data_IF_888360271899
#
_entry.id   IF_888360271899
#
_cell.length_a   1.000
_cell.length_b   1.000
_cell.length_c   1.000
_cell.angle_alpha   90.00
_cell.angle_beta   90.00
_cell.angle_gamma   90.00
#
_symmetry.space_group_name_H-M   'P 1'
#
loop_
_entity.id
_entity.type
_entity.pdbx_description
1 polymer ?
#
# COMPACT_ATOMS: atom_id res chain seq x y z
N UNK A 1 31.95 2.85 -18.03
CA UNK A 1 30.38 2.82 -17.36
C UNK A 1 29.46 4.29 -17.24
N UNK A 2 28.78 4.49 -18.22
CA UNK A 2 27.57 5.71 -18.25
C UNK A 2 26.41 5.27 -16.74
N UNK A 3 26.55 6.11 -16.01
CA UNK A 3 25.78 5.64 -14.76
C UNK A 3 24.45 6.05 -15.55
N UNK A 4 23.20 4.82 -15.13
CA UNK A 4 21.84 5.30 -15.64
C UNK A 4 21.09 6.58 -15.28
N UNK A 5 20.50 7.01 -16.18
CA UNK A 5 19.73 8.02 -15.94
C UNK A 5 18.87 8.59 -14.76
N UNK A 6 19.17 9.56 -14.11
CA UNK A 6 18.90 9.68 -12.54
C UNK A 6 20.19 8.88 -11.14
N UNK A 7 20.59 8.30 -11.69
CA UNK A 7 21.74 7.85 -10.76
C UNK A 7 22.69 9.28 -10.05
N UNK A 8 22.48 9.30 -8.76
CA UNK A 8 23.45 10.44 -8.11
C UNK A 8 24.56 9.64 -7.38
N UNK A 9 25.49 10.35 -6.75
CA UNK A 9 26.16 9.96 -5.62
C UNK A 9 25.83 9.69 -4.51
N UNK A 10 25.61 10.22 -4.48
CA UNK A 10 24.05 10.09 -2.76
C UNK A 10 23.76 8.96 -2.86
N UNK A 11 22.96 7.95 -3.96
CA UNK A 11 22.32 6.71 -4.01
C UNK A 11 23.24 5.94 -3.72
N UNK A 12 24.55 6.17 -3.56
CA UNK A 12 25.45 5.04 -3.49
C UNK A 12 25.39 4.86 -1.43
N UNK A 13 25.47 5.80 -1.36
CA UNK A 13 25.56 5.58 0.76
C UNK A 13 24.45 4.30 0.82
N UNK A 14 24.92 3.30 1.76
CA UNK A 14 24.00 2.41 2.07
C UNK A 14 22.60 2.83 3.09
N UNK A 15 22.63 3.48 3.36
CA UNK A 15 21.15 4.36 3.89
C UNK A 15 20.55 4.95 2.57
N UNK A 16 20.99 5.14 1.67
CA UNK A 16 20.12 5.59 0.20
C UNK A 16 19.97 4.56 -0.62
N UNK A 17 20.88 3.27 -0.69
CA UNK A 17 20.40 2.12 -1.61
C UNK A 17 18.93 1.89 -1.83
N UNK A 18 18.90 1.83 -3.33
CA UNK A 18 18.17 1.70 -3.75
C UNK A 18 18.24 0.06 -4.14
N UNK A 19 17.13 -0.77 -4.07
CA UNK A 19 16.95 -2.49 -4.51
C UNK A 19 17.00 -2.08 -6.34
N UNK A 20 16.48 -1.28 -6.84
CA UNK A 20 16.86 -0.72 -8.32
C UNK A 20 17.70 -1.20 -9.30
N UNK A 21 18.90 -0.49 -8.18
CA UNK A 21 20.30 -0.55 -9.01
C UNK A 21 21.09 -1.89 -8.26
N UNK A 22 20.66 -2.89 -7.44
CA UNK A 22 20.79 -3.87 -7.13
C UNK A 22 21.57 -5.18 -8.29
N UNK A 23 22.38 -6.21 -7.92
CA UNK A 23 22.64 -6.83 -8.10
C UNK A 23 21.51 -8.35 -8.44
N UNK A 24 20.52 -7.90 -7.83
CA UNK A 24 19.17 -8.69 -7.52
C UNK A 24 17.81 -7.89 -8.74
N UNK A 25 18.31 -6.90 -9.20
CA UNK A 25 17.55 -6.34 -10.15
C UNK A 25 18.07 -6.33 -11.55
N UNK A 26 19.75 -6.18 -11.54
CA UNK A 26 20.72 -6.17 -12.65
C UNK A 26 21.81 -7.62 -12.49
N UNK A 27 21.23 -8.35 -12.78
CA UNK A 27 22.63 -9.48 -12.92
C UNK A 27 23.38 -9.86 -13.77
N UNK A 28 23.44 -9.33 -14.37
CA UNK A 28 24.51 -8.79 -15.44
C UNK A 28 25.25 -7.72 -16.00
N UNK A 29 26.60 -7.96 -15.96
CA UNK A 29 27.41 -6.68 -16.06
C UNK A 29 28.29 -6.93 -17.33
N UNK A 30 28.18 -5.33 -17.88
CA UNK A 30 28.44 -5.60 -19.13
C UNK A 30 30.32 -4.78 -18.61
N UNK A 31 31.15 -5.31 -19.27
CA UNK A 31 32.65 -4.93 -19.45
C UNK A 31 33.24 -4.77 -20.87
N UNK A 32 32.75 -3.38 -21.64
CA UNK A 32 33.18 -3.35 -22.71
C UNK A 32 32.45 -4.27 -23.43
N UNK A 33 32.96 -5.47 -24.52
CA UNK A 33 32.25 -6.34 -25.16
C UNK A 33 32.10 -7.67 -24.18
N UNK A 34 31.77 -7.59 -23.22
CA UNK A 34 32.21 -8.86 -22.37
C UNK A 34 31.25 -8.96 -21.30
N UNK A 35 30.10 -9.94 -20.97
CA UNK A 35 29.15 -10.28 -20.05
C UNK A 35 29.41 -10.72 -19.06
N UNK A 36 29.13 -10.25 -18.02
CA UNK A 36 29.63 -11.18 -16.74
C UNK A 36 28.34 -11.38 -16.04
N UNK A 37 28.42 -12.46 -15.29
CA UNK A 37 27.32 -12.94 -14.78
C UNK A 37 27.73 -14.57 -13.63
N UNK A 38 26.89 -14.70 -12.83
CA UNK A 38 26.74 -15.79 -12.04
C UNK A 38 25.07 -16.97 -12.38
N UNK A 39 25.31 -17.83 -12.42
CA UNK A 39 23.98 -18.72 -12.83
C UNK A 39 22.99 -18.36 -11.50
N UNK A 40 23.79 -18.29 -9.82
CA UNK A 40 22.91 -18.28 -8.73
C UNK A 40 22.36 -16.59 -8.60
N UNK A 41 22.95 -15.76 -8.71
CA UNK A 41 22.76 -14.52 -9.01
C UNK A 41 21.21 -14.18 -10.44
N UNK A 42 21.76 -15.19 -11.31
CA UNK A 42 20.69 -15.00 -12.42
C UNK A 42 19.03 -15.76 -12.21
N UNK A 43 19.18 -16.61 -11.19
CA UNK A 43 18.32 -17.48 -10.71
C UNK A 43 17.34 -16.78 -9.38
N UNK A 44 18.46 -16.18 -8.88
CA UNK A 44 17.93 -14.87 -7.49
C UNK A 44 17.26 -13.57 -8.18
N UNK A 45 17.63 -13.50 -9.19
CA UNK A 45 17.31 -12.55 -9.85
C UNK A 45 15.74 -12.81 -10.53
N UNK A 46 15.79 -13.71 -11.27
CA UNK A 46 14.15 -14.27 -11.71
C UNK A 46 13.50 -14.31 -10.97
N UNK A 47 13.28 -14.95 -9.61
CA UNK A 47 12.58 -15.46 -8.50
C UNK A 47 12.42 -13.86 -7.83
N UNK A 48 13.53 -13.43 -8.10
CA UNK A 48 12.47 -11.22 -7.39
C UNK A 48 11.74 -10.40 -8.05
N UNK A 49 12.02 -10.53 -9.68
CA UNK A 49 11.44 -10.04 -10.53
C UNK A 49 10.16 -10.40 -10.91
N UNK A 50 10.03 -11.96 -10.39
CA UNK A 50 8.97 -12.55 -10.47
C UNK A 50 7.98 -12.64 -9.59
N UNK A 51 8.33 -12.63 -8.28
CA UNK A 51 7.93 -11.74 -7.10
C UNK A 51 7.02 -10.72 -6.87
N UNK A 52 8.16 -9.40 -8.12
CA UNK A 52 7.89 -8.13 -8.34
C UNK A 52 6.42 -8.15 -9.01
N UNK A 53 6.59 -9.14 -9.76
CA UNK A 53 5.64 -9.27 -10.85
C UNK A 53 4.03 -9.35 -10.20
N UNK A 54 4.17 -11.09 -9.45
CA UNK A 54 3.29 -11.38 -8.51
C UNK A 54 2.41 -10.46 -7.78
N UNK A 55 2.97 -9.13 -6.88
CA UNK A 55 2.92 -8.50 -6.10
C UNK A 55 2.48 -7.04 -7.07
N UNK A 56 2.60 -7.46 -7.85
CA UNK A 56 1.83 -5.83 -8.93
C UNK A 56 2.88 -4.81 -8.69
N UNK A 57 4.20 -4.86 -8.31
CA UNK A 57 5.23 -4.02 -7.67
C UNK A 57 6.26 -3.79 -8.92
N UNK A 58 6.10 -4.79 -9.83
CA UNK A 58 7.15 -4.10 -10.64
C UNK A 58 7.08 -3.00 -11.30
N UNK A 59 8.38 -2.10 -11.41
CA UNK A 59 8.07 -0.61 -12.24
C UNK A 59 8.55 -0.75 -13.47
N UNK A 60 8.11 -0.73 -14.46
CA UNK A 60 8.05 -0.22 -15.50
C UNK A 60 7.73 0.88 -16.72
N UNK A 61 8.39 1.08 -17.67
CA UNK A 61 8.05 2.41 -18.52
C UNK A 61 6.81 1.33 -19.70
N UNK A 62 6.57 0.15 -19.66
CA UNK A 62 5.95 -0.24 -20.57
C UNK A 62 4.36 0.08 -19.95
N UNK A 63 3.05 1.19 -20.88
CA UNK A 63 1.71 1.45 -20.36
C UNK A 63 1.04 0.08 -20.56
N UNK A 64 1.35 -0.85 -21.08
CA UNK A 64 0.59 -2.00 -21.06
C UNK A 64 0.59 -2.82 -19.76
N UNK A 65 2.14 -3.32 -19.33
CA UNK A 65 2.37 -3.81 -17.87
C UNK A 65 1.92 -3.21 -16.75
N UNK A 66 2.68 -1.45 -16.60
CA UNK A 66 1.86 -0.82 -15.77
C UNK A 66 0.35 -0.97 -15.68
N UNK A 67 -0.34 -1.01 -16.58
CA UNK A 67 -2.06 -1.22 -16.01
C UNK A 67 -2.30 -2.88 -15.72
N UNK A 68 -1.29 -4.08 -16.18
CA UNK A 68 -1.73 -4.96 -15.73
C UNK A 68 -1.17 -5.36 -14.45
N UNK A 69 -0.05 -4.51 -13.68
CA UNK A 69 0.45 -4.26 -12.61
C UNK A 69 -0.36 -3.45 -11.39
N UNK A 70 -0.77 -2.62 -11.93
CA UNK A 70 -1.95 -1.87 -11.41
C UNK A 70 -3.36 -2.49 -10.76
N UNK A 71 -3.65 -3.45 -11.91
CA UNK A 71 -4.67 -4.49 -11.63
C UNK A 71 -4.81 -5.77 -10.40
N UNK A 72 -3.30 -6.27 -11.09
CA UNK A 72 -2.39 -6.80 -9.66
C UNK A 72 -2.63 -6.45 -8.27
N UNK A 73 -2.28 -5.36 -7.99
CA UNK A 73 -1.75 -4.44 -6.89
C UNK A 73 -3.51 -4.81 -6.69
N UNK A 74 -4.18 -3.98 -7.17
CA UNK A 74 -5.72 -4.22 -6.49
C UNK A 74 -6.03 -5.20 -5.93
N UNK A 75 -6.14 -6.07 -6.93
CA UNK A 75 -6.42 -7.67 -6.62
C UNK A 75 -5.94 -8.09 -5.22
N UNK A 76 -4.56 -7.87 -5.12
CA UNK A 76 -3.78 -8.50 -4.27
C UNK A 76 -4.43 -7.10 -2.60
N UNK A 77 -4.79 -6.26 -3.05
CA UNK A 77 -5.28 -5.02 -1.98
C UNK A 77 -6.65 -5.54 -1.27
N UNK A 78 -7.36 -5.99 -2.47
CA UNK A 78 -8.80 -6.37 -2.09
C UNK A 78 -8.97 -7.71 -1.17
N UNK A 79 -8.21 -8.43 -1.59
CA UNK A 79 -7.62 -10.27 -1.00
C UNK A 79 -7.50 -9.92 0.32
N UNK A 80 -6.14 -9.06 0.33
CA UNK A 80 -5.49 -8.47 1.73
C UNK A 80 -6.91 -7.71 2.85
N UNK A 81 -7.93 -7.04 2.41
CA UNK A 81 -9.15 -6.63 3.27
C UNK A 81 -9.58 -7.82 3.87
N UNK A 82 -9.87 -8.54 2.69
CA UNK A 82 -10.76 -9.71 2.78
C UNK A 82 -9.92 -10.57 4.18
N UNK A 83 -8.74 -11.23 3.77
CA UNK A 83 -8.17 -11.88 4.80
C UNK A 83 -7.99 -11.45 6.45
N UNK A 84 -7.84 -9.89 6.38
CA UNK A 84 -8.10 -9.25 7.58
C UNK A 84 -9.47 -9.54 8.33
N UNK A 85 -10.81 -8.89 7.71
CA UNK A 85 -11.88 -9.30 7.82
C UNK A 85 -12.03 -10.61 7.74
N UNK A 86 -11.90 -11.40 7.74
CA UNK A 86 -12.55 -12.81 7.55
C UNK A 86 -11.42 -13.11 9.77
N UNK A 87 -10.49 -12.89 9.41
CA UNK A 87 -9.82 -12.87 11.02
C UNK A 87 -10.59 -12.36 11.80
N UNK A 88 -11.05 -11.18 11.81
CA UNK A 88 -11.58 -10.11 13.00
C UNK A 88 -13.38 -10.80 12.96
N UNK A 89 -14.05 -11.18 11.47
CA UNK A 89 -15.11 -11.90 11.92
C UNK A 89 -14.77 -13.49 12.65
N UNK A 90 -13.72 -14.25 12.85
CA UNK A 90 -13.32 -15.10 13.81
C UNK A 90 -13.43 -14.82 15.25
N UNK A 91 -13.46 -13.47 15.69
CA UNK A 91 -13.65 -13.50 17.07
C UNK A 91 -15.34 -13.58 17.55
N UNK A 92 -15.93 -13.56 16.36
CA UNK A 92 -17.90 -13.69 16.60
C UNK A 92 -18.58 -12.67 17.44
N UNK A 93 -17.76 -11.51 17.33
CA UNK A 93 -18.48 -10.03 18.13
C UNK A 93 -18.76 -9.11 17.41
N UNK A 94 -18.25 -9.11 15.99
CA UNK A 94 -18.36 -7.89 15.35
C UNK A 94 -18.88 -8.22 13.79
N UNK A 95 -19.69 -7.31 13.42
CA UNK A 95 -20.01 -7.40 12.14
C UNK A 95 -18.92 -6.64 11.13
N UNK A 96 -18.44 -6.97 10.09
CA UNK A 96 -17.19 -6.22 9.31
C UNK A 96 -17.61 -6.52 7.74
N UNK A 97 -17.14 -5.38 7.18
CA UNK A 97 -17.62 -5.37 5.82
C UNK A 97 -16.01 -4.64 4.82
N UNK A 98 -15.66 -5.88 4.25
CA UNK A 98 -14.34 -5.20 3.70
C UNK A 98 -14.97 -4.42 2.32
N UNK A 99 -13.89 -3.18 1.88
CA UNK A 99 -14.02 -3.11 0.70
C UNK A 99 -15.47 -2.21 0.27
N UNK A 100 -15.39 -1.16 1.34
CA UNK A 100 -16.64 -0.04 1.48
C UNK A 100 -16.75 0.61 0.33
N UNK A 101 -17.31 0.58 -0.80
CA UNK A 101 -17.28 1.53 -2.31
C UNK A 101 -18.36 2.66 -1.55
N UNK A 102 -19.50 2.47 -0.71
CA UNK A 102 -20.89 2.80 -1.19
C UNK A 102 -21.13 2.75 0.23
N UNK A 103 -21.93 3.88 0.61
CA UNK A 103 -23.17 3.95 2.12
C UNK A 103 -24.35 4.29 1.19
N UNK A 104 -25.20 3.49 1.92
CA UNK A 104 -26.47 4.05 1.54
C UNK A 104 -26.69 4.41 -0.51
N UNK A 105 -26.05 3.82 -1.17
CA UNK A 105 -25.98 3.78 -2.42
C UNK A 105 -25.00 4.96 -3.30
N UNK A 106 -24.47 6.09 -2.13
CA UNK A 106 -23.67 6.96 -2.48
C UNK A 106 -22.69 6.79 -1.94
N UNK A 107 -21.50 7.21 -2.91
CA UNK A 107 -19.73 7.43 -2.73
C UNK A 107 -19.71 8.14 -1.63
N UNK A 108 -18.28 7.64 -1.21
CA UNK A 108 -18.11 8.44 -0.24
C UNK A 108 -17.31 9.14 -0.80
N UNK A 109 -17.65 10.70 -0.28
CA UNK A 109 -17.44 12.02 -0.82
C UNK A 109 -17.51 12.90 0.46
N UNK A 110 -16.50 13.81 0.30
CA UNK A 110 -16.89 15.15 1.09
C UNK A 110 -18.23 16.28 0.79
N UNK A 111 -17.87 17.43 1.50
CA UNK A 111 -19.00 18.24 1.39
C UNK A 111 -18.68 18.70 0.22
N UNK A 112 -17.86 18.47 -0.60
CA UNK A 112 -17.21 19.52 -2.68
C UNK A 112 -17.44 18.20 -3.22
N UNK A 113 -18.16 16.87 -2.47
CA UNK A 113 -18.71 16.31 -3.88
C UNK A 113 -17.09 15.75 -3.97
N UNK A 114 -15.79 16.02 -3.22
CA UNK A 114 -14.53 15.05 -3.68
C UNK A 114 -14.52 13.76 -3.33
N UNK A 115 -14.26 12.39 -4.11
CA UNK A 115 -14.19 11.36 -3.95
C UNK A 115 -13.38 10.89 -2.88
N UNK A 116 -13.50 10.27 -1.54
CA UNK A 116 -12.50 10.19 -0.25
C UNK A 116 -12.13 8.95 -0.58
N UNK A 117 -12.18 8.14 -1.37
CA UNK A 117 -12.01 6.53 -2.02
C UNK A 117 -12.86 5.71 -1.17
N UNK A 118 -12.17 4.37 -0.76
CA UNK A 118 -12.76 3.63 -0.28
C UNK A 118 -13.14 3.26 0.95
N UNK A 119 -13.24 2.71 2.19
CA UNK A 119 -13.01 1.89 3.12
C UNK A 119 -12.45 0.64 2.98
N UNK A 120 -11.55 0.22 3.55
CA UNK A 120 -10.84 -1.00 3.29
C UNK A 120 -11.31 -2.07 4.31
N UNK A 121 -11.46 -1.70 5.45
CA UNK A 121 -12.59 -2.71 6.49
C UNK A 121 -13.58 -1.47 7.52
N UNK A 122 -14.57 -1.70 7.38
CA UNK A 122 -15.72 -1.25 8.69
C UNK A 122 -16.27 -1.99 9.13
N UNK A 123 -15.92 -1.87 11.16
CA UNK A 123 -16.27 -2.99 11.77
C UNK A 123 -17.62 -2.06 12.68
N UNK A 124 -18.46 -2.70 12.73
CA UNK A 124 -19.60 -2.52 13.91
C UNK A 124 -19.78 -3.41 15.35
N UNK A 125 -19.16 -2.66 16.38
CA UNK A 125 -19.46 -3.55 17.53
C UNK A 125 -21.45 -3.25 17.95
N UNK A 126 -21.80 -3.88 18.15
CA UNK A 126 -23.73 -3.71 17.96
C UNK A 126 -23.39 -4.08 19.66
N UNK A 127 -22.44 -4.63 20.35
CA UNK A 127 -22.47 -4.41 21.65
C UNK A 127 -22.62 -3.03 22.72
N UNK A 128 -21.05 -2.94 21.83
CA UNK A 128 -20.10 -0.95 22.07
C UNK A 128 -21.09 -0.23 21.38
N UNK A 129 -21.77 -0.50 20.71
CA UNK A 129 -22.96 0.62 19.59
C UNK A 129 -20.95 1.33 18.89
N UNK A 130 -20.24 0.81 18.50
CA UNK A 130 -19.28 1.62 18.20
C UNK A 130 -18.78 0.76 16.69
N UNK A 131 -18.65 2.02 15.88
CA UNK A 131 -18.19 1.83 14.13
C UNK A 131 -16.43 2.06 14.25
N UNK A 132 -16.13 1.41 13.74
CA UNK A 132 -14.15 1.24 13.41
C UNK A 132 -14.28 1.40 11.88
N UNK A 133 -13.31 2.28 11.73
CA UNK A 133 -13.25 2.41 9.71
C UNK A 133 -11.71 2.04 9.89
N UNK A 134 -11.17 1.20 9.63
CA UNK A 134 -9.80 0.71 9.15
C UNK A 134 -9.03 0.79 8.24
N UNK A 135 -8.45 0.90 7.96
CA UNK A 135 -7.26 1.66 7.00
C UNK A 135 -6.18 0.28 6.85
N UNK A 136 -5.84 -0.90 5.67
CA UNK A 136 -5.06 -1.77 5.77
C UNK A 136 -4.60 -1.32 4.89
N UNK A 137 -2.88 -1.56 5.25
CA UNK A 137 -1.91 -1.67 4.54
C UNK A 137 -1.38 -2.69 4.38
N UNK A 138 -1.04 -3.21 3.56
CA UNK A 138 0.01 -4.40 2.94
C UNK A 138 1.63 -3.80 2.18
N UNK A 139 2.39 -3.87 3.63
CA UNK A 139 3.53 -3.30 3.27
C UNK A 139 4.64 -3.91 2.46
N UNK A 140 5.23 -3.61 1.84
CA UNK A 140 6.86 -4.69 1.91
C UNK A 140 7.65 -4.77 3.39
N UNK A 141 8.06 -5.65 3.48
CA UNK A 141 9.51 -5.79 4.97
C UNK A 141 10.29 -5.01 4.43
N UNK A 142 10.50 -3.83 5.40
CA UNK A 142 11.36 -2.54 4.79
C UNK A 142 12.89 -2.95 5.66
N UNK A 143 13.85 -3.56 4.30
CA UNK A 143 15.03 -3.74 4.38
C UNK A 143 16.12 -2.91 5.21
N UNK A 144 15.91 -1.41 4.89
CA UNK A 144 16.92 -0.83 4.75
C UNK A 144 16.56 0.86 5.16
N UNK A 145 17.04 1.56 5.83
CA UNK A 145 16.72 2.99 6.24
C UNK A 145 15.71 3.63 5.51
N UNK A 146 16.56 3.33 3.99
CA UNK A 146 15.66 4.26 3.27
C UNK A 146 13.88 3.95 3.04
N UNK A 147 14.26 2.54 3.31
CA UNK A 147 13.19 1.99 2.65
C UNK A 147 11.82 2.18 4.02
N UNK A 148 12.20 2.21 5.24
CA UNK A 148 11.54 2.74 6.51
C UNK A 148 10.89 4.33 6.41
N UNK A 149 12.00 4.87 5.99
CA UNK A 149 11.68 6.54 6.09
C UNK A 149 11.25 6.68 4.85
N UNK A 150 10.78 6.21 3.56
CA UNK A 150 9.83 6.26 2.31
C UNK A 150 8.49 5.48 2.92
N UNK A 151 8.40 4.65 3.45
CA UNK A 151 7.37 4.39 4.29
C UNK A 151 6.90 5.22 5.31
N UNK A 152 7.43 5.83 6.18
CA UNK A 152 7.17 6.20 6.83
C UNK A 152 6.53 7.95 6.59
N UNK A 153 7.11 8.50 5.77
CA UNK A 153 6.86 9.38 4.42
C UNK A 153 5.44 9.43 4.04
N UNK A 154 5.43 8.06 3.59
CA UNK A 154 4.32 7.90 2.51
C UNK A 154 2.81 7.86 3.66
N UNK A 155 2.87 7.35 4.74
CA UNK A 155 2.33 7.23 6.16
C UNK A 155 1.82 8.19 6.88
N UNK A 156 2.59 9.13 7.30
CA UNK A 156 2.59 10.51 7.68
C UNK A 156 2.77 11.86 7.24
N UNK A 157 3.28 11.93 6.28
CA UNK A 157 3.86 13.39 6.05
C UNK A 157 3.48 13.60 4.66
N UNK A 158 2.47 14.80 4.90
CA UNK A 158 1.78 15.65 3.65
C UNK A 158 3.36 16.15 2.88
N UNK A 159 3.18 15.60 1.13
CA UNK A 159 4.21 16.35 0.17
C UNK A 159 3.10 16.79 -1.06
N UNK A 160 3.31 16.28 -1.98
CA UNK A 160 2.89 16.51 -3.10
C UNK A 160 1.25 15.89 -3.46
N UNK A 161 1.42 14.71 -2.22
CA UNK A 161 0.07 13.89 -2.32
C UNK A 161 0.10 14.26 -0.88
N UNK A 162 -1.81 14.02 -0.14
CA UNK A 162 -1.53 13.58 1.14
C UNK A 162 -1.16 12.51 1.22
N UNK A 163 -0.63 12.13 2.50
CA UNK A 163 -0.42 11.17 3.28
C UNK A 163 -1.36 10.07 3.79
N UNK A 164 -1.60 8.46 3.60
CA UNK A 164 -2.03 8.39 4.15
C UNK A 164 -3.17 8.10 5.00
N UNK A 165 -2.31 8.86 6.38
CA UNK A 165 -3.12 9.38 7.69
C UNK A 165 -3.83 10.96 7.76
N UNK A 166 -3.54 11.48 7.04
CA UNK A 166 -4.49 12.76 6.70
C UNK A 166 -5.78 11.98 5.61
N UNK A 167 -5.32 11.43 4.25
CA UNK A 167 -6.69 10.77 3.73
C UNK A 167 -7.44 9.53 4.56
N UNK A 168 -6.80 9.24 5.91
CA UNK A 168 -7.80 8.57 6.33
C UNK A 168 -8.87 8.97 7.40
N UNK A 169 -7.55 10.26 7.98
CA UNK A 169 -8.98 10.92 8.93
C UNK A 169 -9.97 11.75 8.21
N UNK A 170 -9.58 12.32 7.05
CA UNK A 170 -11.25 12.90 6.07
C UNK A 170 -11.95 12.04 6.11
N UNK A 171 -11.40 10.58 5.64
CA UNK A 171 -12.74 9.56 5.48
C UNK A 171 -13.41 9.37 6.70
N UNK A 172 -12.78 9.79 8.33
CA UNK A 172 -12.93 9.44 9.65
C UNK A 172 -13.88 10.48 9.72
N UNK A 173 -13.61 11.65 9.44
CA UNK A 173 -14.38 12.99 9.88
C UNK A 173 -16.07 12.75 9.21
N UNK A 174 -16.39 12.63 8.08
CA UNK A 174 -17.07 12.34 7.37
C UNK A 174 -18.23 11.36 8.11
N UNK A 175 -17.43 10.15 8.26
CA UNK A 175 -18.54 8.67 8.78
C UNK A 175 -19.22 9.38 9.99
N UNK A 176 -17.98 10.04 10.91
CA UNK A 176 -18.89 11.03 12.15
C UNK A 176 -20.14 12.00 11.74
N UNK A 177 -19.40 12.86 11.03
CA UNK A 177 -20.48 13.58 10.41
C UNK A 177 -22.31 13.07 10.17
N UNK A 178 -21.84 12.03 8.97
CA UNK A 178 -23.29 11.02 8.88
C UNK A 178 -24.03 10.74 10.13
N UNK A 179 -23.06 9.82 10.93
CA UNK A 179 -23.36 9.14 12.64
C UNK A 179 -23.96 10.05 13.52
N UNK A 180 -23.85 11.61 13.60
CA UNK A 180 -24.24 12.49 14.29
C UNK A 180 -26.12 12.74 14.01
N UNK A 181 -26.34 12.37 12.71
CA UNK A 181 -27.66 12.47 12.69
C UNK A 181 -28.16 11.15 12.74
N UNK A 182 -27.59 10.13 12.84
CA UNK A 182 -28.07 8.68 13.67
C UNK A 182 -28.20 7.97 15.02
N UNK A 183 -27.68 9.38 16.12
CA UNK A 183 -27.60 9.33 17.41
C UNK A 183 -26.60 7.86 17.90
N UNK A 184 -25.78 7.54 16.71
CA UNK A 184 -24.79 6.65 16.95
C UNK A 184 -23.28 7.13 17.45
N UNK A 185 -23.03 6.50 18.68
CA UNK A 185 -21.71 7.36 19.07
C UNK A 185 -20.67 6.55 18.64
N UNK A 186 -19.99 6.96 17.85
CA UNK A 186 -18.72 6.77 16.73
C UNK A 186 -17.80 6.67 17.39
N UNK A 187 -16.78 5.85 18.31
CA UNK A 187 -15.50 5.73 18.46
C UNK A 187 -14.65 5.52 17.45
N UNK A 188 -13.83 6.20 17.07
CA UNK A 188 -12.86 5.85 15.82
C UNK A 188 -11.75 5.48 16.40
N UNK A 189 -11.25 4.12 16.06
CA UNK A 189 -10.01 3.86 16.32
C UNK A 189 -9.27 3.67 15.39
N UNK A 190 -8.04 4.49 15.24
CA UNK A 190 -6.66 3.61 14.52
C UNK A 190 -5.90 2.45 14.53
N UNK A 191 -6.28 1.98 13.79
CA UNK A 191 -5.70 0.42 13.55
C UNK A 191 -4.64 0.14 12.51
N UNK A 192 -3.42 0.57 12.37
CA UNK A 192 -2.88 -0.12 11.13
C UNK A 192 -2.94 -1.45 11.58
N UNK A 193 -2.80 -2.03 10.90
CA UNK A 193 -2.52 -3.58 10.56
C UNK A 193 -1.20 -3.87 9.11
N UNK A 194 0.17 -4.29 10.01
CA UNK A 194 1.02 -4.41 9.59
C UNK A 194 1.51 -6.02 9.89
N UNK A 195 1.59 -7.09 8.70
CA UNK A 195 1.89 -8.41 8.70
C UNK A 195 3.37 -8.66 8.35
#
# INVERSE_FOLDING_TARGET
MKAPAGFRKEDVYPWRFNRQYSFVRRPILCRGNDLIWGIRQLYHSLLYVTNLIYDGRLATTNKKMNTLMGCICNDQGDAFNQHISDIIKSFGVFRVFPNVKRINKKKIADEKSDVLGDIDVLIIDEKKHRIVVAEVKNFDFSKNPYEIQAEYQKMFVDGKKKSFATKHFSVMFLSLSTAFYTNTICTVNFSLFTI
#
